data_IF_915850730515
#
_entry.id   IF_915850730515
#
_cell.length_a   1.000
_cell.length_b   1.000
_cell.length_c   1.000
_cell.angle_alpha   90.00
_cell.angle_beta   90.00
_cell.angle_gamma   90.00
#
_symmetry.space_group_name_H-M   'P 1'
#
loop_
_entity.id
_entity.type
_entity.pdbx_description
1 polymer ?
#
# COMPACT_ATOMS: atom_id res chain seq x y z
N UNK A 1 -3.29 13.96 17.30
CA UNK A 1 -4.11 13.33 16.86
C UNK A 1 -3.62 11.93 16.84
N UNK A 2 -4.33 10.91 17.43
CA UNK A 2 -4.00 9.59 17.21
C UNK A 2 -4.32 8.63 16.06
N UNK A 3 -2.97 8.74 15.44
CA UNK A 3 -3.45 8.00 14.00
C UNK A 3 -2.91 6.78 14.33
N UNK A 4 -3.63 5.78 13.96
CA UNK A 4 -3.22 3.94 14.53
C UNK A 4 -2.57 3.26 13.51
N UNK A 5 -1.77 2.92 13.24
CA UNK A 5 -0.55 2.24 12.18
C UNK A 5 -1.17 0.76 12.25
N UNK A 6 -1.56 -0.04 11.34
CA UNK A 6 -2.15 -0.79 11.50
C UNK A 6 -1.40 -2.42 10.97
N UNK A 7 -1.58 -3.22 11.98
CA UNK A 7 -0.56 -4.45 11.68
C UNK A 7 -1.35 -5.51 11.68
N UNK A 8 -1.54 -6.23 10.79
CA UNK A 8 -2.48 -7.51 10.12
C UNK A 8 -1.40 -8.78 10.46
N UNK A 9 -2.10 -10.01 10.44
CA UNK A 9 -1.30 -11.10 11.06
C UNK A 9 -1.40 -11.70 9.72
N UNK A 10 -0.31 -11.96 8.77
CA UNK A 10 0.05 -12.78 7.57
C UNK A 10 -1.11 -13.62 7.13
N UNK A 11 -1.35 -14.57 7.63
CA UNK A 11 -2.67 -15.57 6.77
C UNK A 11 -3.57 -14.71 6.37
N UNK A 12 -4.03 -13.47 6.98
CA UNK A 12 -5.40 -12.45 6.83
C UNK A 12 -5.06 -12.16 5.29
N UNK A 13 -3.88 -11.60 5.43
CA UNK A 13 -3.87 -10.81 3.94
C UNK A 13 -3.35 -11.21 2.76
N UNK A 14 -3.25 -12.50 2.96
CA UNK A 14 -2.40 -13.27 2.19
C UNK A 14 -3.74 -13.72 1.11
N UNK A 15 -4.60 -14.59 2.13
CA UNK A 15 -5.82 -15.96 1.27
C UNK A 15 -7.43 -15.17 1.82
N UNK A 16 -7.68 -13.75 2.86
CA UNK A 16 -8.58 -13.51 3.57
C UNK A 16 -9.73 -14.85 3.92
N UNK A 17 -9.06 -15.15 4.53
CA UNK A 17 -9.15 -16.39 5.42
C UNK A 17 -10.36 -16.28 7.12
N UNK A 18 -11.00 -17.06 6.70
CA UNK A 18 -12.37 -16.21 7.97
C UNK A 18 -13.85 -15.78 7.57
N UNK A 19 -14.42 -15.74 8.09
CA UNK A 19 -16.39 -15.26 7.92
C UNK A 19 -16.00 -13.74 8.08
N UNK A 20 -14.98 -13.31 8.66
CA UNK A 20 -14.88 -11.51 8.39
C UNK A 20 -14.38 -10.78 7.58
N UNK A 21 -13.37 -11.99 6.85
CA UNK A 21 -13.29 -11.35 5.18
C UNK A 21 -13.89 -11.98 4.43
N UNK A 22 -14.75 -12.21 4.54
CA UNK A 22 -16.02 -12.59 3.29
C UNK A 22 -15.95 -11.62 2.37
N UNK A 23 -15.88 -10.36 2.68
CA UNK A 23 -16.28 -8.76 1.63
C UNK A 23 -15.10 -8.88 0.82
N UNK A 24 -13.75 -8.81 1.52
CA UNK A 24 -12.67 -8.86 0.86
C UNK A 24 -12.50 -9.79 -0.32
N UNK A 25 -12.87 -11.13 0.08
CA UNK A 25 -12.41 -12.65 -0.47
C UNK A 25 -13.64 -12.12 -1.96
N UNK A 26 -14.80 -11.68 -1.46
CA UNK A 26 -15.78 -11.52 -2.73
C UNK A 26 -15.10 -10.57 -3.88
N UNK A 27 -14.23 -9.51 -3.15
CA UNK A 27 -14.43 -8.41 -4.27
C UNK A 27 -12.94 -9.19 -5.08
N UNK A 28 -11.94 -9.85 -4.75
CA UNK A 28 -10.88 -11.08 -5.11
C UNK A 28 -11.58 -11.65 -6.04
N UNK A 29 -12.67 -12.51 -5.60
CA UNK A 29 -13.45 -13.55 -6.73
C UNK A 29 -14.13 -12.75 -7.70
N UNK A 30 -14.27 -11.70 -7.64
CA UNK A 30 -15.40 -10.70 -8.85
C UNK A 30 -14.45 -10.47 -9.96
N UNK A 31 -13.32 -9.49 -9.57
CA UNK A 31 -11.98 -9.65 -10.20
C UNK A 31 -11.31 -10.73 -10.88
N UNK A 32 -11.41 -12.25 -10.52
CA UNK A 32 -10.81 -13.18 -11.08
C UNK A 32 -12.12 -13.53 -12.61
N UNK A 33 -12.95 -13.31 -11.47
CA UNK A 33 -14.55 -13.75 -12.14
C UNK A 33 -14.08 -12.39 -13.71
N UNK A 34 -13.69 -11.27 -13.69
CA UNK A 34 -14.31 -10.21 -14.70
C UNK A 34 -13.01 -10.19 -15.49
N UNK A 35 -11.85 -10.34 -15.35
CA UNK A 35 -10.40 -10.06 -15.48
C UNK A 35 -9.80 -11.46 -15.91
N UNK A 36 -10.24 -12.10 -17.24
CA UNK A 36 -9.26 -13.29 -17.70
C UNK A 36 -7.67 -13.15 -17.70
N UNK A 37 -7.20 -12.28 -18.31
CA UNK A 37 -5.64 -11.70 -18.57
C UNK A 37 -5.48 -10.86 -17.13
N UNK A 38 -4.80 -10.88 -16.91
CA UNK A 38 -3.87 -10.77 -15.57
C UNK A 38 -2.48 -11.12 -14.94
N UNK A 39 -1.76 -10.35 -14.78
CA UNK A 39 -0.35 -10.88 -14.15
C UNK A 39 -0.18 -9.88 -12.83
N UNK A 40 0.53 -10.42 -11.78
CA UNK A 40 1.46 -9.93 -10.80
C UNK A 40 2.67 -10.24 -10.80
N UNK A 41 3.33 -9.51 -11.17
CA UNK A 41 4.89 -8.94 -10.88
C UNK A 41 5.80 -8.56 -10.10
N UNK A 42 7.42 -8.51 -9.58
CA UNK A 42 7.84 -7.35 -9.23
C UNK A 42 8.17 -6.41 -10.05
N UNK A 43 8.28 -5.46 -9.58
CA UNK A 43 8.34 -3.70 -10.04
C UNK A 43 10.35 -4.13 -10.77
N UNK A 44 10.66 -4.01 -11.92
CA UNK A 44 12.02 -3.80 -12.20
C UNK A 44 12.36 -2.68 -12.53
N UNK A 45 13.47 -1.89 -12.20
CA UNK A 45 14.32 -0.86 -12.74
C UNK A 45 13.50 0.02 -13.85
N UNK A 46 13.52 -1.10 -15.01
CA UNK A 46 13.15 -0.82 -16.31
C UNK A 46 11.40 -0.43 -16.55
N UNK A 47 10.84 -0.95 -15.10
CA UNK A 47 9.37 -0.57 -14.93
C UNK A 47 8.75 1.28 -14.57
N UNK A 48 9.76 1.40 -13.95
CA UNK A 48 9.62 2.52 -13.07
C UNK A 48 9.12 3.37 -14.24
N UNK A 49 9.22 4.08 -15.59
CA UNK A 49 8.90 4.90 -15.97
C UNK A 49 7.30 4.61 -16.78
N UNK A 50 6.84 3.23 -16.50
CA UNK A 50 5.55 2.89 -17.00
C UNK A 50 4.62 3.22 -15.75
N UNK A 51 5.20 2.80 -14.32
CA UNK A 51 5.16 2.90 -12.87
C UNK A 51 4.22 4.58 -12.59
N UNK A 52 5.21 5.64 -13.10
CA UNK A 52 4.87 6.99 -13.13
C UNK A 52 3.84 7.21 -13.89
N UNK A 53 3.83 6.62 -15.10
CA UNK A 53 2.99 7.28 -15.80
C UNK A 53 1.56 6.38 -15.22
N UNK A 54 1.54 5.62 -14.97
CA UNK A 54 0.37 4.88 -14.27
C UNK A 54 -0.24 5.61 -12.96
N UNK A 55 1.19 6.59 -12.45
CA UNK A 55 0.87 7.04 -11.07
C UNK A 55 0.28 8.76 -11.67
N UNK A 56 0.50 9.16 -12.69
CA UNK A 56 0.33 9.94 -13.24
C UNK A 56 -1.42 9.95 -13.75
N UNK A 57 -1.90 9.15 -14.61
CA UNK A 57 -3.37 8.58 -14.89
C UNK A 57 -4.49 9.06 -13.55
N UNK A 58 -3.90 8.21 -12.80
CA UNK A 58 -4.34 7.63 -11.25
C UNK A 58 -4.69 8.91 -11.00
N UNK A 59 -3.74 9.79 -10.49
CA UNK A 59 -4.03 11.34 -10.05
C UNK A 59 -4.63 12.64 -10.80
N UNK A 60 -4.83 12.16 -12.55
CA UNK A 60 -5.91 12.45 -12.93
C UNK A 60 -7.29 12.45 -13.19
N UNK A 61 -7.10 11.49 -12.34
CA UNK A 61 -9.03 10.99 -12.22
C UNK A 61 -10.04 10.95 -10.70
N UNK A 62 -8.53 11.41 -9.34
CA UNK A 62 -8.99 11.54 -8.51
C UNK A 62 -9.31 12.72 -8.33
N UNK A 63 -10.71 13.12 -7.65
CA UNK A 63 -10.66 14.65 -7.29
C UNK A 63 -9.69 15.46 -6.16
N UNK A 64 -9.00 16.42 -6.93
CA UNK A 64 -7.62 16.80 -6.27
C UNK A 64 -8.29 18.39 -5.59
N UNK A 65 -8.99 17.75 -4.62
CA UNK A 65 -9.65 19.01 -4.03
C UNK A 65 -8.39 19.32 -1.89
N UNK A 66 -7.97 17.90 -1.99
CA UNK A 66 -7.10 17.91 -0.87
C UNK A 66 -5.91 17.72 -0.61
N UNK A 67 -5.00 19.57 -0.05
CA UNK A 67 -3.41 19.45 -0.35
C UNK A 67 -2.76 17.88 -0.35
N UNK A 68 -3.29 17.12 0.68
CA UNK A 68 -2.58 15.91 1.54
C UNK A 68 -2.48 14.95 0.00
N UNK A 69 -3.44 14.91 -1.00
CA UNK A 69 -3.51 14.40 -2.16
C UNK A 69 -2.48 14.67 -2.58
N UNK A 70 -2.16 15.98 -3.14
CA UNK A 70 -0.99 16.32 -3.98
C UNK A 70 0.22 15.96 -3.42
N UNK A 71 0.94 16.21 -1.98
CA UNK A 71 1.80 15.86 -1.04
C UNK A 71 2.11 14.29 -1.53
N UNK A 72 0.98 13.66 -1.22
CA UNK A 72 0.97 11.63 -1.11
C UNK A 72 1.54 11.74 -2.87
N UNK A 73 1.07 12.04 -3.63
CA UNK A 73 1.26 12.01 -5.31
C UNK A 73 2.63 12.09 -5.75
N UNK A 74 3.33 13.34 -5.08
CA UNK A 74 4.67 14.34 -5.18
C UNK A 74 5.56 13.59 -4.53
N UNK A 75 5.31 12.64 -3.11
CA UNK A 75 6.29 12.10 -2.18
C UNK A 75 6.07 10.89 -3.11
N UNK A 76 5.22 9.80 -3.94
CA UNK A 76 4.92 8.66 -4.55
C UNK A 76 5.97 8.85 -5.72
N UNK A 77 6.20 10.19 -6.39
CA UNK A 77 7.49 10.46 -7.42
C UNK A 77 8.75 10.11 -6.77
N UNK A 78 8.50 10.95 -6.20
CA UNK A 78 10.61 11.04 -5.11
C UNK A 78 10.54 9.35 -4.90
N UNK A 79 9.91 8.60 -4.76
CA UNK A 79 9.75 7.23 -4.00
C UNK A 79 10.02 6.36 -5.48
N UNK A 80 9.85 6.26 -6.28
CA UNK A 80 9.33 6.24 -7.80
C UNK A 80 10.91 5.92 -8.14
N UNK A 81 11.38 7.71 -8.05
CA UNK A 81 12.72 8.27 -8.57
C UNK A 81 14.13 7.45 -7.98
N UNK A 82 13.96 7.46 -6.54
CA UNK A 82 14.72 6.49 -5.94
C UNK A 82 14.63 5.26 -5.41
N UNK A 83 13.75 4.42 -6.15
CA UNK A 83 13.46 3.14 -5.85
C UNK A 83 14.55 1.98 -5.66
N UNK A 84 15.75 2.01 -6.23
CA UNK A 84 16.92 1.36 -6.54
C UNK A 84 18.01 1.85 -5.18
N UNK A 85 17.85 2.94 -4.79
CA UNK A 85 18.63 4.00 -3.36
C UNK A 85 18.00 3.37 -2.05
N UNK A 86 16.50 3.03 -2.24
CA UNK A 86 15.80 3.02 -1.09
C UNK A 86 15.75 1.25 -0.78
N UNK A 87 16.39 0.63 -1.94
CA UNK A 87 16.27 -1.14 -1.91
C UNK A 87 14.84 -1.52 -1.24
N UNK A 88 14.02 -0.78 -2.12
CA UNK A 88 12.19 -1.42 -1.82
C UNK A 88 11.79 -2.47 -3.01
N UNK A 89 11.05 -2.98 -1.93
CA UNK A 89 10.20 -4.13 -2.63
C UNK A 89 9.02 -3.39 -3.29
N UNK A 90 9.32 -3.88 -4.96
CA UNK A 90 7.78 -3.36 -5.88
C UNK A 90 7.12 -4.17 -6.39
N UNK A 91 5.72 -4.54 -6.26
CA UNK A 91 5.25 -5.13 -6.86
C UNK A 91 3.58 -4.48 -7.69
N UNK A 92 3.67 -4.86 -8.72
CA UNK A 92 2.90 -4.26 -10.02
C UNK A 92 1.80 -5.38 -10.51
N UNK A 93 -0.05 -5.10 -10.69
CA UNK A 93 -0.83 -5.85 -10.88
C UNK A 93 -1.30 -5.64 -12.58
N UNK A 94 -1.12 -6.24 -13.66
CA UNK A 94 -1.82 -6.13 -14.80
C UNK A 94 -2.91 -6.54 -15.33
N UNK A 95 -3.40 -5.45 -15.98
CA UNK A 95 -4.74 -6.32 -16.51
C UNK A 95 -4.61 -5.96 -18.10
N UNK A 96 -4.73 -7.21 -18.61
CA UNK A 96 -4.63 -7.21 -20.78
C UNK A 96 -3.61 -6.73 -20.69
N UNK A 97 -2.39 -6.24 -19.78
CA UNK A 97 -0.68 -5.88 -20.17
C UNK A 97 -0.39 -4.83 -19.62
N UNK A 98 -1.90 -3.87 -19.26
CA UNK A 98 -1.94 -2.45 -18.57
C UNK A 98 -1.75 -2.43 -16.90
N UNK A 99 -0.54 -1.48 -16.50
CA UNK A 99 -0.47 -1.46 -14.91
C UNK A 99 -2.07 -1.30 -14.56
N UNK A 100 -2.89 -1.70 -13.84
CA UNK A 100 -4.01 -1.62 -12.76
C UNK A 100 -3.74 -0.90 -11.25
N UNK A 101 -1.94 -1.46 -10.68
CA UNK A 101 -2.08 -0.92 -9.61
C UNK A 101 -0.62 -1.85 -9.76
N UNK A 102 -0.20 -0.83 -7.99
CA UNK A 102 1.41 -1.28 -8.47
C UNK A 102 1.31 -0.91 -6.07
N UNK A 103 2.38 -1.97 -5.34
CA UNK A 103 2.70 -1.32 -4.54
C UNK A 103 4.17 -1.77 -4.01
N UNK A 104 4.28 -0.87 -2.76
CA UNK A 104 5.67 -0.49 -2.56
C UNK A 104 5.95 -0.55 -0.99
N UNK A 105 7.17 -1.26 -0.97
CA UNK A 105 6.95 -1.32 0.56
C UNK A 105 8.77 -2.20 1.04
N UNK A 106 8.77 -2.92 2.13
CA UNK A 106 10.51 -3.01 2.90
C UNK A 106 9.86 -4.22 3.74
N UNK A 107 10.67 -5.25 3.92
CA UNK A 107 10.73 -5.91 5.44
C UNK A 107 11.89 -5.41 5.96
N UNK A 108 11.17 -5.37 7.80
CA UNK A 108 12.12 -5.02 8.36
C UNK A 108 11.97 -5.86 9.95
N UNK A 109 12.48 -6.96 9.80
CA UNK A 109 12.69 -8.17 11.08
C UNK A 109 11.42 -9.01 10.30
N UNK A 110 10.60 -9.35 10.97
CA UNK A 110 9.20 -10.32 10.44
C UNK A 110 8.00 -9.64 10.25
N UNK A 111 8.00 -8.36 9.41
CA UNK A 111 7.29 -7.48 9.20
C UNK A 111 7.44 -7.34 7.54
N UNK A 112 6.77 -7.54 7.28
CA UNK A 112 6.21 -6.90 6.02
C UNK A 112 5.64 -5.39 6.17
N UNK A 113 6.15 -4.07 5.72
CA UNK A 113 5.77 -2.87 5.28
C UNK A 113 5.22 -2.50 4.48
N UNK A 114 3.85 -1.97 3.81
CA UNK A 114 3.51 -1.51 3.04
C UNK A 114 3.52 0.46 2.89
N UNK A 115 4.50 0.85 2.25
CA UNK A 115 3.90 1.88 2.29
C UNK A 115 3.27 2.91 1.25
N UNK A 116 3.07 2.13 0.17
CA UNK A 116 2.05 3.08 -1.10
C UNK A 116 1.62 1.57 -1.65
N UNK A 117 0.35 2.04 -1.68
CA UNK A 117 -0.78 1.48 -2.70
C UNK A 117 -1.54 1.62 -3.13
N UNK A 118 -0.93 1.60 -4.69
CA UNK A 118 -2.42 2.38 -6.02
C UNK A 118 -2.86 1.70 -6.52
N UNK A 119 -4.45 1.63 -6.90
CA UNK A 119 -5.04 0.74 -8.02
C UNK A 119 -6.07 1.36 -8.22
N UNK A 120 -6.00 1.04 -10.09
CA UNK A 120 -7.47 2.05 -10.41
C UNK A 120 -8.73 1.42 -10.31
N UNK A 121 -9.44 2.24 -9.49
CA UNK A 121 -10.96 1.70 -9.52
C UNK A 121 -11.77 1.63 -10.33
N UNK A 122 -11.38 1.91 -11.52
CA UNK A 122 -12.34 1.47 -12.70
C UNK A 122 -12.04 -0.12 -13.04
N UNK A 123 -10.84 -0.70 -12.25
CA UNK A 123 -10.87 -2.47 -12.06
C UNK A 123 -11.68 -2.72 -10.96
N UNK A 124 -12.37 -3.56 -11.14
CA UNK A 124 -13.44 -3.86 -9.49
C UNK A 124 -12.44 -5.21 -8.84
N UNK A 125 -12.10 -4.85 -7.72
CA UNK A 125 -11.71 -5.60 -7.02
C UNK A 125 -10.12 -5.47 -7.10
N UNK A 126 -9.89 -4.52 -8.24
CA UNK A 126 -8.48 -4.54 -7.97
C UNK A 126 -7.48 -4.22 -6.87
N UNK A 127 -7.99 -3.51 -5.80
CA UNK A 127 -7.42 -3.21 -4.50
C UNK A 127 -7.16 -4.37 -4.32
N UNK A 128 -8.27 -5.58 -3.92
CA UNK A 128 -7.81 -6.24 -2.75
C UNK A 128 -7.03 -7.47 -3.77
N UNK A 129 -7.00 -7.62 -4.55
CA UNK A 129 -6.46 -8.42 -5.60
C UNK A 129 -4.79 -8.05 -5.50
N UNK A 130 -4.72 -6.61 -5.59
CA UNK A 130 -3.17 -6.33 -5.37
C UNK A 130 -2.61 -6.46 -4.00
N UNK A 131 -3.44 -6.35 -2.35
CA UNK A 131 -2.75 -6.43 -1.45
C UNK A 131 -2.83 -7.87 -1.32
N UNK A 132 -3.77 -8.67 -1.89
CA UNK A 132 -3.08 -10.31 -1.47
C UNK A 132 -1.87 -11.08 -2.38
N UNK A 133 -1.69 -10.34 -3.66
CA UNK A 133 -0.84 -10.42 -4.39
C UNK A 133 0.22 -10.15 -4.21
N UNK A 134 0.65 -8.89 -3.17
CA UNK A 134 1.77 -8.33 -2.76
C UNK A 134 1.72 -8.82 -1.30
N UNK A 135 1.35 -9.36 -0.70
CA UNK A 135 1.34 -10.17 0.50
C UNK A 135 1.61 -11.66 0.21
N UNK A 136 1.53 -12.02 -1.01
CA UNK A 136 1.63 -13.31 -1.45
C UNK A 136 3.01 -13.87 -1.73
N UNK A 137 3.37 -13.07 -2.85
CA UNK A 137 4.99 -12.41 -2.96
C UNK A 137 5.62 -12.76 -2.37
N UNK A 138 5.35 -11.16 -1.32
CA UNK A 138 6.60 -11.00 -1.12
C UNK A 138 7.04 -11.00 0.97
N UNK A 139 6.04 -11.63 1.10
CA UNK A 139 6.00 -12.12 2.65
C UNK A 139 6.04 -13.48 3.03
N UNK A 140 7.32 -14.20 2.73
CA UNK A 140 7.45 -15.48 2.32
C UNK A 140 8.06 -16.31 4.07
N UNK A 141 8.90 -16.99 4.05
CA UNK A 141 9.25 -18.09 5.47
C UNK A 141 9.49 -16.69 6.13
N UNK A 142 9.12 -16.94 7.60
CA UNK A 142 9.66 -16.01 8.70
C UNK A 142 9.20 -14.90 8.50
N UNK A 143 8.42 -14.03 7.88
CA UNK A 143 7.35 -12.92 7.69
C UNK A 143 6.17 -13.23 8.74
N UNK A 144 5.83 -12.72 9.71
CA UNK A 144 4.41 -12.91 10.65
C UNK A 144 3.55 -12.09 10.83
N UNK A 145 3.55 -10.83 10.22
CA UNK A 145 3.11 -9.32 10.39
C UNK A 145 3.22 -9.05 8.98
N UNK A 146 2.44 -8.02 8.36
CA UNK A 146 1.85 -7.14 7.44
C UNK A 146 1.56 -6.01 8.17
N UNK A 147 2.29 -4.54 7.92
CA UNK A 147 2.08 -3.52 8.64
C UNK A 147 1.76 -2.25 7.33
N UNK A 148 0.74 -2.18 6.92
CA UNK A 148 -0.27 -1.17 6.36
C UNK A 148 0.02 0.30 6.40
N UNK A 149 0.58 0.69 7.48
CA UNK A 149 0.99 2.00 8.28
C UNK A 149 -0.54 3.04 8.44
N UNK A 150 -0.72 3.88 8.55
CA UNK A 150 -1.37 4.96 9.30
C UNK A 150 -2.24 5.34 8.27
N UNK A 151 -3.53 6.06 8.35
CA UNK A 151 -4.89 6.78 7.32
C UNK A 151 -4.09 7.72 7.39
N UNK A 152 -3.13 8.47 7.68
CA UNK A 152 -3.07 10.11 7.39
C UNK A 152 -4.19 10.74 7.76
N UNK A 153 -5.15 10.18 9.11
CA UNK A 153 -6.41 10.82 9.37
C UNK A 153 -7.67 10.93 8.43
N UNK A 154 -7.52 10.42 7.39
CA UNK A 154 -8.46 10.27 5.56
C UNK A 154 -9.25 9.21 6.78
N UNK A 155 -10.83 9.61 7.02
CA UNK A 155 -11.92 8.74 6.97
C UNK A 155 -11.92 7.40 6.18
N UNK A 156 -11.81 7.13 4.69
CA UNK A 156 -12.31 6.69 3.97
C UNK A 156 -11.52 5.95 3.88
N UNK A 157 -10.11 5.87 4.41
CA UNK A 157 -8.64 4.96 4.01
C UNK A 157 -8.81 4.87 5.40
N UNK A 158 -9.28 5.00 6.53
CA UNK A 158 -9.60 4.37 7.45
C UNK A 158 -10.36 2.78 7.67
N UNK A 159 -11.70 3.42 7.18
CA UNK A 159 -12.93 2.45 6.87
C UNK A 159 -12.02 1.35 6.30
N UNK A 160 -11.64 1.72 5.19
CA UNK A 160 -10.66 0.61 4.17
C UNK A 160 -9.74 -0.47 4.97
N UNK A 161 -9.19 0.10 6.06
CA UNK A 161 -7.85 -0.45 6.34
C UNK A 161 -9.05 -1.28 7.41
N UNK A 162 -9.42 -0.85 8.54
CA UNK A 162 -10.55 -1.52 9.42
C UNK A 162 -10.71 -2.77 8.38
N UNK A 163 -11.62 -2.73 7.50
CA UNK A 163 -12.49 -3.77 7.10
C UNK A 163 -11.25 -4.89 6.68
N UNK A 164 -10.52 -4.63 7.35
CA UNK A 164 -9.27 -6.02 6.85
C UNK A 164 -9.05 -6.76 8.22
N UNK A 165 -10.04 -5.95 9.26
CA UNK A 165 -9.73 -6.67 10.69
C UNK A 165 -8.29 -6.81 11.22
N UNK A 166 -7.49 -5.64 11.23
CA UNK A 166 -6.27 -5.66 12.10
C UNK A 166 -6.00 -6.21 13.39
N UNK A 167 -4.65 -6.73 13.42
CA UNK A 167 -4.98 -7.32 15.04
C UNK A 167 -4.27 -6.34 15.99
N UNK A 168 -3.68 -5.56 15.69
CA UNK A 168 -3.48 -4.60 16.29
C UNK A 168 -3.01 -2.88 15.51
N UNK A 169 -3.59 -2.36 16.20
CA UNK A 169 -3.36 -0.65 15.71
C UNK A 169 -2.22 0.00 17.06
N UNK A 170 -1.05 0.17 16.22
CA UNK A 170 -0.02 0.76 17.08
C UNK A 170 -0.17 2.25 16.84
N UNK A 171 -0.25 3.04 18.29
CA UNK A 171 -0.27 5.14 18.21
C UNK A 171 1.19 5.17 17.81
N UNK A 172 1.13 6.16 16.72
CA UNK A 172 2.12 6.83 16.05
C UNK A 172 1.81 8.40 16.93
N UNK A 173 3.37 8.63 17.83
CA UNK A 173 3.23 10.24 18.13
C UNK A 173 3.98 10.79 17.34
N UNK A 174 3.74 12.35 17.63
CA UNK A 174 4.57 13.44 16.56
C UNK A 174 5.09 14.29 18.19
N UNK A 175 6.65 14.45 17.99
CA UNK A 175 7.16 14.85 19.14
C UNK A 175 7.80 16.12 18.15
N UNK A 176 7.19 17.22 19.22
CA UNK A 176 7.86 18.75 18.51
C UNK A 176 8.71 19.27 19.82
N UNK A 177 10.01 20.05 18.67
CA UNK A 177 10.79 20.14 20.26
C UNK A 177 10.69 21.51 20.00
N UNK A 178 10.12 22.00 21.33
CA UNK A 178 9.69 23.61 20.89
C UNK A 178 10.87 24.55 20.94
N UNK A 179 11.79 24.39 21.62
CA UNK A 179 13.65 24.66 22.12
C UNK A 179 14.41 24.33 21.61
N UNK A 180 15.30 25.06 21.19
CA UNK A 180 16.63 24.51 20.55
C UNK A 180 17.64 24.38 22.18
N UNK A 181 18.05 23.13 21.73
CA UNK A 181 18.74 22.29 23.62
C UNK A 181 20.06 23.21 23.78
N UNK A 182 19.90 23.63 24.84
CA UNK A 182 20.91 24.82 25.31
C UNK A 182 22.18 24.19 25.11
N UNK A 183 22.58 22.37 25.13
CA UNK A 183 23.36 21.83 25.17
C UNK A 183 23.95 22.12 23.33
N UNK A 184 23.40 22.10 22.56
CA UNK A 184 23.83 22.00 21.27
C UNK A 184 24.41 23.24 20.57
N UNK A 185 25.13 24.27 21.65
CA UNK A 185 25.51 25.31 21.13
C UNK A 185 26.92 25.66 21.43
N UNK A 186 27.58 24.23 21.26
CA UNK A 186 28.92 23.90 21.63
C UNK A 186 30.09 23.33 20.48
#
# INVERSE_FOLDING_TARGET
SVTGVQTCALPILKYFRGKKLSGQRNHVNKFLKTYGSWLFRPIAPEDIPSVKGFLDRYASRVDKSAASFHEDIAKTHEVLDNYQTYDLLGGMLLVDGQIAGFSLGEIIGDTLFTHIEKADRDYEGCYQMLVAQFAQHFATEGIAFINREDDAGDLGLRTSKLSYHPIALLEKYTVTVEEPCAFCQK
#
